data_IF_141053239920
#
_entry.id   IF_141053239920
#
_cell.length_a   1.000
_cell.length_b   1.000
_cell.length_c   1.000
_cell.angle_alpha   90.00
_cell.angle_beta   90.00
_cell.angle_gamma   90.00
#
_symmetry.space_group_name_H-M   'P 1'
#
loop_
_entity.id
_entity.type
_entity.pdbx_description
1 polymer ?
#
# COMPACT_ATOMS: atom_id res chain seq x y z
N UNK A 1 18.85 4.28 10.50
CA UNK A 1 18.28 4.92 11.55
C UNK A 1 18.98 4.39 12.74
N UNK A 2 19.72 2.53 12.96
CA UNK A 2 20.40 2.48 14.06
C UNK A 2 21.58 2.18 14.24
N UNK A 3 22.80 2.45 13.01
CA UNK A 3 24.04 2.84 13.03
C UNK A 3 24.10 4.07 13.18
N UNK A 4 23.17 4.94 13.42
CA UNK A 4 23.35 6.29 13.53
C UNK A 4 23.35 6.47 15.18
N UNK A 5 22.39 5.92 15.74
CA UNK A 5 22.05 5.75 17.40
C UNK A 5 23.61 4.88 18.08
N UNK A 6 23.90 4.02 17.27
CA UNK A 6 25.39 3.08 18.07
C UNK A 6 26.32 4.34 17.66
N UNK A 7 26.38 5.09 17.19
CA UNK A 7 27.59 5.83 16.51
C UNK A 7 27.58 6.82 17.94
N UNK A 8 26.01 7.70 18.56
CA UNK A 8 26.11 8.57 19.31
C UNK A 8 26.30 7.38 20.73
N UNK A 9 26.00 6.95 20.83
CA UNK A 9 26.66 6.11 21.94
C UNK A 9 28.08 5.38 22.07
N UNK A 10 28.60 5.36 21.38
CA UNK A 10 30.17 5.52 21.41
C UNK A 10 30.74 6.39 21.18
N UNK A 11 30.46 7.51 20.54
CA UNK A 11 31.08 8.75 20.99
C UNK A 11 30.64 9.82 22.05
N UNK A 12 29.75 9.37 22.77
CA UNK A 12 29.43 9.27 24.35
C UNK A 12 30.49 8.76 25.29
N UNK A 13 30.71 7.46 24.62
CA UNK A 13 31.59 6.16 25.52
C UNK A 13 32.79 6.83 25.53
N UNK A 14 33.68 7.17 24.47
CA UNK A 14 34.54 8.29 24.30
C UNK A 14 34.57 9.07 25.25
N UNK A 15 34.18 9.99 25.64
CA UNK A 15 34.23 11.16 26.05
C UNK A 15 33.73 12.27 25.57
N UNK A 16 33.51 12.34 24.09
CA UNK A 16 32.95 13.82 23.45
C UNK A 16 31.81 14.46 24.46
N UNK A 17 31.86 15.55 24.29
CA UNK A 17 30.55 16.76 25.04
C UNK A 17 29.31 16.05 24.03
N UNK A 18 28.35 16.38 24.46
CA UNK A 18 27.40 16.36 24.15
C UNK A 18 26.51 16.83 22.95
N UNK A 19 27.48 18.18 22.79
CA UNK A 19 27.18 19.26 21.83
C UNK A 19 28.29 18.74 20.01
N UNK A 20 29.19 18.03 21.26
CA UNK A 20 29.82 17.49 19.95
C UNK A 20 29.53 16.44 18.70
N UNK A 21 29.15 15.14 19.87
CA UNK A 21 28.26 14.03 19.41
C UNK A 21 26.98 14.46 18.91
N UNK A 22 26.03 15.57 19.16
CA UNK A 22 24.73 15.97 18.57
C UNK A 22 25.11 16.44 16.76
N UNK A 23 26.71 17.33 16.51
CA UNK A 23 26.65 18.08 15.43
C UNK A 23 27.12 16.52 14.79
N UNK A 24 28.29 15.75 15.21
CA UNK A 24 28.45 14.85 14.49
C UNK A 24 27.05 13.68 13.95
N UNK A 25 26.45 13.04 14.66
CA UNK A 25 25.15 12.61 14.45
C UNK A 25 24.17 13.08 14.08
N UNK A 26 24.44 14.61 13.66
CA UNK A 26 23.34 15.15 13.33
C UNK A 26 21.69 15.27 13.78
N UNK A 27 21.96 15.08 15.00
CA UNK A 27 20.69 15.02 16.04
C UNK A 27 20.34 16.18 16.35
N UNK A 28 18.99 16.64 16.50
CA UNK A 28 18.52 17.64 17.09
C UNK A 28 18.45 17.17 18.32
N UNK A 29 18.08 18.59 19.54
CA UNK A 29 18.34 17.89 20.67
C UNK A 29 16.98 17.00 21.19
N UNK A 30 15.79 17.24 20.55
CA UNK A 30 14.89 16.49 20.80
C UNK A 30 15.03 14.70 20.56
N UNK A 31 15.82 14.89 19.78
CA UNK A 31 16.16 13.45 18.63
C UNK A 31 17.35 12.64 20.03
N UNK A 32 18.03 13.21 20.32
CA UNK A 32 19.14 12.96 20.85
C UNK A 32 18.52 12.38 22.57
N UNK A 33 17.37 13.22 23.17
CA UNK A 33 16.86 12.92 24.10
C UNK A 33 16.27 11.12 24.14
N UNK A 34 15.50 11.44 23.08
CA UNK A 34 14.26 10.11 22.55
C UNK A 34 15.81 9.20 22.21
N UNK A 35 16.21 9.18 21.68
CA UNK A 35 17.83 8.02 21.80
C UNK A 35 18.09 7.35 23.24
N UNK A 36 18.36 8.86 23.92
CA UNK A 36 19.07 8.24 25.28
C UNK A 36 17.53 7.55 26.31
N UNK A 37 16.39 8.14 26.19
CA UNK A 37 15.70 7.56 27.31
C UNK A 37 15.22 5.88 26.92
N UNK A 38 15.61 6.06 25.40
CA UNK A 38 15.00 4.83 24.59
C UNK A 38 16.21 3.70 24.90
N UNK A 39 17.15 4.03 25.09
CA UNK A 39 18.28 3.51 25.57
C UNK A 39 18.25 2.91 26.94
N UNK A 40 18.26 3.86 28.00
CA UNK A 40 17.75 3.68 29.33
C UNK A 40 16.73 2.45 29.33
N UNK A 41 15.63 2.67 29.02
CA UNK A 41 14.45 1.55 29.16
C UNK A 41 14.55 0.20 28.35
N UNK A 42 15.53 0.13 27.00
CA UNK A 42 15.31 -1.04 26.53
C UNK A 42 16.50 -1.77 26.01
N UNK A 43 17.78 -0.84 26.49
CA UNK A 43 19.17 -1.30 26.52
C UNK A 43 19.39 -1.20 24.65
N UNK A 44 20.05 -2.18 24.36
CA UNK A 44 20.51 -2.10 23.47
C UNK A 44 19.74 -2.59 22.08
N UNK A 45 18.41 -3.08 22.58
CA UNK A 45 16.95 -3.38 21.65
C UNK A 45 16.92 -2.37 21.53
N UNK A 46 16.71 -0.84 21.95
CA UNK A 46 16.43 0.74 21.75
C UNK A 46 17.47 1.17 20.66
N UNK A 47 18.57 0.48 20.37
CA UNK A 47 19.23 1.24 19.44
C UNK A 47 18.40 0.75 17.68
N UNK A 48 17.62 -0.43 17.90
CA UNK A 48 17.64 -1.05 16.71
C UNK A 48 16.99 -0.32 15.85
N UNK A 49 16.17 -0.41 14.55
CA UNK A 49 15.44 0.01 13.59
C UNK A 49 14.28 -0.88 13.50
N UNK A 50 12.89 -0.25 14.81
CA UNK A 50 11.97 -1.07 14.50
C UNK A 50 10.47 -1.01 13.58
N UNK A 51 11.46 -0.33 12.66
CA UNK A 51 10.22 -0.53 10.83
C UNK A 51 10.23 -1.66 10.58
N UNK A 52 10.69 -2.96 10.49
CA UNK A 52 10.52 -4.09 10.19
C UNK A 52 9.08 -4.54 10.87
N UNK A 53 9.28 -4.14 12.64
CA UNK A 53 8.25 -4.40 12.91
C UNK A 53 6.83 -4.06 13.03
N UNK A 54 6.88 -2.91 12.51
CA UNK A 54 5.64 -2.18 11.91
C UNK A 54 5.00 -2.77 11.39
N UNK A 55 4.20 -3.58 11.79
CA UNK A 55 3.14 -4.01 11.20
C UNK A 55 2.14 -3.21 10.00
N UNK A 56 2.26 -1.95 10.60
CA UNK A 56 1.43 -1.11 9.68
C UNK A 56 -0.64 -0.79 10.50
N UNK A 57 -1.21 -0.13 9.57
CA UNK A 57 -2.17 -0.16 9.38
C UNK A 57 -2.97 -1.45 9.14
N UNK A 58 -3.91 -2.22 10.03
CA UNK A 58 -4.77 -3.48 9.65
C UNK A 58 -4.97 -3.00 8.05
N UNK A 59 -5.35 -4.88 7.47
CA UNK A 59 -5.43 -4.47 5.60
C UNK A 59 -7.14 -4.70 5.87
N UNK A 60 -7.54 -3.92 4.95
CA UNK A 60 -9.06 -3.42 5.59
C UNK A 60 -9.99 -4.84 5.10
N UNK A 61 -10.02 -5.58 4.24
CA UNK A 61 -9.88 -7.24 3.55
C UNK A 61 -8.80 -7.79 4.23
N UNK A 62 -9.53 -8.84 5.06
CA UNK A 62 -8.76 -10.46 5.65
C UNK A 62 -8.18 -10.88 4.04
N UNK A 63 -7.40 -12.35 4.32
CA UNK A 63 -7.03 -12.72 3.13
C UNK A 63 -7.96 -13.29 3.13
N UNK A 64 -9.06 -14.08 3.34
CA UNK A 64 -9.85 -15.01 2.80
C UNK A 64 -10.77 -14.05 2.49
N UNK A 65 -11.07 -12.66 2.80
CA UNK A 65 -12.50 -11.78 1.83
C UNK A 65 -11.53 -11.72 0.63
N UNK A 66 -10.32 -11.34 0.45
CA UNK A 66 -9.70 -11.23 -0.52
C UNK A 66 -9.92 -12.30 -1.55
N UNK A 67 -9.92 -13.43 -1.26
CA UNK A 67 -10.39 -14.94 -1.92
C UNK A 67 -11.49 -14.81 -2.47
N UNK A 68 -12.54 -14.72 -1.61
CA UNK A 68 -13.82 -14.74 -1.73
C UNK A 68 -14.49 -13.51 -2.72
N UNK A 69 -13.73 -12.50 -2.32
CA UNK A 69 -13.74 -11.30 -3.64
C UNK A 69 -13.43 -11.84 -5.15
N UNK A 70 -11.93 -12.29 -4.48
CA UNK A 70 -11.58 -12.88 -6.20
C UNK A 70 -12.45 -13.44 -7.10
N UNK A 71 -12.90 -14.70 -6.50
CA UNK A 71 -13.75 -15.69 -7.43
C UNK A 71 -15.10 -15.27 -6.93
N UNK A 72 -15.45 -14.59 -6.60
CA UNK A 72 -16.95 -13.87 -7.16
C UNK A 72 -16.64 -13.13 -8.35
N UNK A 73 -15.29 -11.75 -8.64
CA UNK A 73 -15.04 -11.30 -9.21
C UNK A 73 -14.78 -12.01 -11.05
N UNK A 74 -13.92 -13.06 -10.84
CA UNK A 74 -13.88 -14.62 -11.94
C UNK A 74 -14.87 -15.29 -12.43
N UNK A 75 -15.81 -15.44 -11.38
CA UNK A 75 -17.42 -16.09 -11.93
C UNK A 75 -18.39 -14.90 -12.93
N UNK A 76 -18.21 -13.72 -12.21
CA UNK A 76 -18.96 -12.89 -12.86
C UNK A 76 -18.28 -12.54 -14.47
N UNK A 77 -17.21 -12.13 -14.37
CA UNK A 77 -16.50 -11.89 -15.58
C UNK A 77 -16.35 -12.70 -16.31
N UNK A 78 -16.53 -14.29 -15.95
CA UNK A 78 -17.03 -15.42 -17.29
C UNK A 78 -18.09 -15.81 -17.85
N UNK A 79 -19.28 -14.92 -17.07
CA UNK A 79 -19.88 -14.84 -17.36
C UNK A 79 -20.40 -13.26 -18.13
N UNK A 80 -19.63 -12.44 -18.49
CA UNK A 80 -19.73 -11.43 -19.08
C UNK A 80 -20.42 -10.24 -18.59
N UNK A 81 -19.78 -10.11 -17.25
CA UNK A 81 -20.25 -9.22 -16.30
C UNK A 81 -19.55 -8.38 -16.07
N UNK A 82 -19.39 -6.74 -15.90
CA UNK A 82 -18.39 -6.06 -15.69
C UNK A 82 -18.62 -5.00 -14.75
N UNK A 83 -17.63 -5.39 -13.28
CA UNK A 83 -17.64 -4.47 -12.32
C UNK A 83 -16.93 -2.93 -12.37
N UNK A 84 -18.10 -1.77 -12.10
CA UNK A 84 -17.24 -0.73 -11.75
C UNK A 84 -17.06 -0.37 -10.52
N UNK A 85 -16.20 -0.11 -10.03
CA UNK A 85 -15.76 0.48 -8.98
C UNK A 85 -16.64 1.13 -7.62
N UNK A 86 -18.14 1.42 -8.07
CA UNK A 86 -18.59 1.77 -7.55
C UNK A 86 -19.74 0.65 -7.18
N UNK A 87 -20.23 -0.41 -7.79
CA UNK A 87 -20.84 -1.62 -7.53
C UNK A 87 -19.89 -2.08 -6.68
N UNK A 88 -18.67 -2.52 -6.89
CA UNK A 88 -17.82 -3.35 -5.59
C UNK A 88 -17.76 -2.75 -4.57
N UNK A 89 -17.90 -0.83 -4.14
CA UNK A 89 -17.97 -0.90 -2.65
C UNK A 89 -19.62 -1.30 -2.41
N UNK A 90 -20.08 -1.48 -2.96
CA UNK A 90 -21.57 -1.74 -2.31
C UNK A 90 -21.50 -3.02 -2.19
N UNK A 91 -21.41 -3.96 -3.01
CA UNK A 91 -20.75 -5.31 -2.59
C UNK A 91 -20.39 -5.37 -1.24
N UNK A 92 -19.14 -4.84 -1.42
CA UNK A 92 -18.07 -5.27 -0.12
C UNK A 92 -18.64 -4.77 1.20
N UNK A 93 -19.63 -3.75 1.29
CA UNK A 93 -20.46 -3.64 1.89
C UNK A 93 -21.39 -4.56 2.66
N UNK A 94 -22.57 -4.87 1.59
CA UNK A 94 -23.19 -6.04 1.71
C UNK A 94 -22.44 -7.48 2.54
N UNK A 95 -21.77 -7.96 1.64
CA UNK A 95 -21.20 -9.23 1.80
C UNK A 95 -19.94 -9.26 3.10
N UNK A 96 -19.16 -8.05 3.83
CA UNK A 96 -18.21 -7.90 4.49
C UNK A 96 -18.72 -7.01 5.49
N UNK A 97 -19.80 -6.17 5.26
CA UNK A 97 -20.43 -5.13 6.44
C UNK A 97 -18.95 -3.90 6.34
N UNK A 98 -18.13 -3.82 5.20
CA UNK A 98 -17.01 -2.91 5.49
C UNK A 98 -17.03 -1.87 4.51
N UNK A 99 -16.72 -0.57 4.87
CA UNK A 99 -17.10 1.45 4.09
C UNK A 99 -15.36 0.82 3.60
N UNK A 100 -15.35 0.95 2.27
CA UNK A 100 -14.14 1.38 1.91
C UNK A 100 -14.53 2.40 0.86
N UNK A 101 -12.78 3.31 -0.03
CA UNK A 101 -13.01 4.67 -0.41
C UNK A 101 -13.21 3.75 -2.04
N UNK A 102 -13.57 4.72 -2.91
CA UNK A 102 -13.55 3.99 -4.37
C UNK A 102 -12.04 3.55 -4.52
N UNK A 103 -11.42 4.68 -4.45
CA UNK A 103 -9.87 4.10 -4.48
C UNK A 103 -9.14 3.18 -4.11
N UNK A 104 -9.72 2.28 -3.46
CA UNK A 104 -9.40 1.42 -2.67
C UNK A 104 -10.06 -0.11 -3.55
N UNK A 105 -11.58 0.13 -4.21
CA UNK A 105 -11.80 -0.56 -4.63
C UNK A 105 -11.42 -1.45 -6.02
N UNK A 106 -11.04 -0.51 -6.63
CA UNK A 106 -9.43 -0.74 -7.91
C UNK A 106 -8.43 -1.33 -7.43
N UNK A 107 -7.81 -0.84 -6.43
CA UNK A 107 -6.69 -2.01 -5.49
C UNK A 107 -7.01 -3.17 -5.35
N UNK A 108 -8.49 -3.44 -5.07
CA UNK A 108 -8.96 -4.77 -4.83
C UNK A 108 -9.27 -5.59 -6.00
N UNK A 109 -9.85 -4.62 -6.97
CA UNK A 109 -9.13 -5.72 -8.51
C UNK A 109 -8.30 -5.80 -8.92
N UNK A 110 -7.10 -4.98 -8.83
CA UNK A 110 -5.71 -5.26 -8.96
C UNK A 110 -5.34 -6.53 -8.63
N UNK A 111 -5.65 -6.47 -7.08
CA UNK A 111 -4.77 -7.81 -6.39
C UNK A 111 -5.41 -8.71 -6.89
N UNK A 112 -6.89 -8.56 -7.27
CA UNK A 112 -7.42 -10.01 -7.74
C UNK A 112 -6.99 -10.68 -8.93
N UNK A 113 -6.32 -9.88 -9.76
CA UNK A 113 -5.55 -9.86 -11.28
C UNK A 113 -6.44 -9.07 -12.29
N UNK A 114 -6.80 -8.33 -11.93
CA UNK A 114 -7.93 -7.39 -12.98
C UNK A 114 -7.49 -6.51 -13.26
N UNK A 115 -6.86 -5.94 -14.44
CA UNK A 115 -6.73 -4.34 -15.04
C UNK A 115 -7.91 -3.62 -15.72
N UNK A 116 -7.75 -2.00 -15.21
CA UNK A 116 -8.70 -0.90 -16.05
C UNK A 116 -9.02 -1.50 -17.28
N UNK A 117 -10.28 -1.94 -17.71
CA UNK A 117 -10.87 -2.08 -19.23
C UNK A 117 -11.01 -0.63 -19.67
N UNK A 118 -10.70 0.18 -20.66
CA UNK A 118 -10.86 1.63 -21.20
C UNK A 118 -11.49 1.04 -22.90
N UNK A 119 -12.78 0.48 -23.03
CA UNK A 119 -13.50 0.33 -24.58
C UNK A 119 -13.05 1.45 -25.58
N UNK A 120 -12.60 0.78 -26.55
CA UNK A 120 -12.05 1.41 -28.30
C UNK A 120 -13.25 2.17 -28.26
N UNK A 121 -13.00 3.68 -27.93
CA UNK A 121 -13.82 4.40 -28.75
C UNK A 121 -15.07 4.06 -29.56
N UNK A 122 -16.20 3.83 -29.65
CA UNK A 122 -16.76 3.69 -31.03
C UNK A 122 -17.56 5.35 -31.73
N UNK A 123 -17.37 5.43 -32.42
CA UNK A 123 -18.30 6.78 -33.36
C UNK A 123 -19.59 6.39 -33.38
N UNK A 124 -20.47 7.63 -32.83
CA UNK A 124 -21.93 7.33 -32.84
C UNK A 124 -22.38 6.83 -34.14
N UNK A 125 -22.03 7.52 -35.38
CA UNK A 125 -22.48 6.98 -36.89
C UNK A 125 -21.95 6.21 -37.17
N UNK A 126 -21.11 5.75 -36.97
CA UNK A 126 -20.25 4.42 -37.35
C UNK A 126 -20.84 2.61 -37.43
N UNK A 127 -21.36 3.12 -38.91
CA UNK A 127 -22.17 2.42 -39.42
C UNK A 127 -21.68 0.63 -39.30
N UNK A 128 -22.25 -0.33 -38.55
CA UNK A 128 -21.51 -2.06 -37.99
C UNK A 128 -21.19 -2.23 -39.83
N UNK A 129 -22.28 -2.33 -40.76
CA UNK A 129 -22.39 -3.39 -42.07
C UNK A 129 -20.88 -2.77 -42.37
N UNK A 130 -21.28 -1.31 -42.45
CA UNK A 130 -19.51 -0.90 -43.63
C UNK A 130 -18.76 -1.47 -42.55
N UNK A 131 -18.43 -1.48 -41.35
CA UNK A 131 -17.03 -2.20 -40.53
C UNK A 131 -16.86 -3.81 -41.33
N UNK A 132 -17.96 -4.35 -40.75
CA UNK A 132 -17.91 -5.73 -41.35
C UNK A 132 -17.23 -5.89 -43.10
N UNK A 133 -17.97 -4.69 -43.98
CA UNK A 133 -17.31 -5.30 -45.55
C UNK A 133 -15.70 -4.74 -45.42
N UNK A 134 -15.63 -3.81 -44.44
CA UNK A 134 -14.13 -2.94 -44.36
C UNK A 134 -13.23 -4.03 -43.56
N UNK A 135 -12.90 -5.51 -43.72
CA UNK A 135 -11.60 -6.36 -42.92
C UNK A 135 -10.51 -6.31 -44.03
N UNK A 136 -9.79 -5.75 -43.92
CA UNK A 136 -8.47 -5.38 -44.72
C UNK A 136 -8.03 -7.03 -44.97
N UNK A 137 -7.71 -6.95 -46.87
CA UNK A 137 -7.31 -8.71 -47.15
C UNK A 137 -6.16 -8.27 -46.21
N UNK A 138 -5.86 -9.29 -46.23
CA UNK A 138 -4.16 -10.19 -45.28
C UNK A 138 -3.48 -9.98 -47.02
#
# INVERSE_FOLDING_TARGET
>A
MERRRAQFFALLAEGRSEGDVMDITTYGVRSARYVIDRYHRLGLKGLQDGRRDNRGAPRVLTADEQQVLAAQLHADVEQGVVWEGKRLQEWIKEQFGKEVYLGRTYEFMRAAGFSPQKPRPQHVKGDPAAKEAFTTKS
#
